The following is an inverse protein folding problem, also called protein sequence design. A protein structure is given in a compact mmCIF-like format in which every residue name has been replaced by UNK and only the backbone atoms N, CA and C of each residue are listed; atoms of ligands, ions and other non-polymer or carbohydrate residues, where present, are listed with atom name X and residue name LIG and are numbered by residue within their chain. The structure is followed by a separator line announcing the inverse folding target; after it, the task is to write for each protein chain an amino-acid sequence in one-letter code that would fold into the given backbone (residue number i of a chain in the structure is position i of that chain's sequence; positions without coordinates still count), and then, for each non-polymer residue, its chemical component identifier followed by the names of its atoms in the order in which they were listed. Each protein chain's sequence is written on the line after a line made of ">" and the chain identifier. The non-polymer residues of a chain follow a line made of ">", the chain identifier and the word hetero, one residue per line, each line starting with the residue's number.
data_IF_713187495259
#
_entry.id   IF_713187495259
#
_cell.length_a   1.000
_cell.length_b   1.000
_cell.length_c   1.000
_cell.angle_alpha   90.00
_cell.angle_beta   90.00
_cell.angle_gamma   90.00
#
_symmetry.space_group_name_H-M   'P 1'
#
loop_
_entity.id
_entity.type
_entity.pdbx_description
1 polymer ?
#
# COMPACT_ATOMS: atom_id res chain seq x y z
N UNK A 1 14.16 -55.14 -36.10
CA UNK A 1 13.55 -54.06 -36.06
C UNK A 1 13.47 -53.66 -34.57
N UNK A 2 14.17 -52.92 -33.88
CA UNK A 2 14.15 -52.52 -32.66
C UNK A 2 13.42 -51.53 -32.51
N UNK A 3 12.47 -51.16 -31.96
CA UNK A 3 11.67 -50.29 -31.66
C UNK A 3 12.24 -49.63 -30.46
N UNK A 4 13.11 -48.28 -30.84
CA UNK A 4 13.71 -47.69 -29.24
C UNK A 4 12.32 -46.58 -28.81
N UNK A 5 12.02 -47.52 -27.39
CA UNK A 5 11.57 -46.67 -26.62
C UNK A 5 11.38 -46.20 -26.06
N UNK A 6 12.89 -44.65 -26.51
CA UNK A 6 13.53 -44.12 -25.94
C UNK A 6 12.96 -42.32 -25.88
N UNK A 7 11.91 -42.31 -26.90
CA UNK A 7 11.27 -40.98 -27.42
C UNK A 7 10.16 -40.64 -26.43
N UNK A 8 9.29 -42.12 -25.89
CA UNK A 8 8.19 -41.95 -24.73
C UNK A 8 8.92 -41.41 -23.54
N UNK A 9 10.04 -41.97 -23.22
CA UNK A 9 11.05 -41.17 -21.90
C UNK A 9 11.09 -39.98 -21.95
N UNK A 10 11.58 -39.43 -22.92
CA UNK A 10 12.07 -38.20 -22.83
C UNK A 10 10.56 -37.15 -22.72
N UNK A 11 9.83 -37.07 -23.79
CA UNK A 11 8.76 -36.77 -23.52
C UNK A 11 8.16 -36.69 -22.05
N UNK A 12 7.99 -37.65 -21.65
CA UNK A 12 7.55 -38.02 -20.43
C UNK A 12 8.41 -37.05 -19.01
N UNK A 13 9.69 -37.56 -19.20
CA UNK A 13 10.47 -36.41 -18.40
C UNK A 13 10.50 -35.11 -18.22
N UNK A 14 9.96 -34.65 -19.76
CA UNK A 14 10.19 -32.89 -20.35
C UNK A 14 8.69 -32.25 -19.77
N UNK A 15 7.49 -33.63 -19.73
CA UNK A 15 6.31 -32.99 -18.96
C UNK A 15 6.55 -32.78 -17.17
N UNK A 16 6.95 -33.83 -16.53
CA UNK A 16 7.31 -34.04 -15.71
C UNK A 16 7.90 -32.70 -15.24
N UNK A 17 9.13 -32.19 -15.82
CA UNK A 17 9.77 -31.26 -15.69
C UNK A 17 9.04 -29.75 -15.65
N UNK A 18 8.29 -29.59 -16.81
CA UNK A 18 6.89 -28.51 -16.87
C UNK A 18 5.93 -28.33 -15.52
N UNK A 19 5.93 -29.61 -14.67
CA UNK A 19 4.92 -29.23 -14.24
C UNK A 19 5.46 -29.18 -12.78
N UNK A 20 6.45 -29.02 -12.05
CA UNK A 20 7.36 -28.50 -11.30
C UNK A 20 7.36 -26.90 -11.01
N UNK A 21 7.32 -26.22 -12.44
CA UNK A 21 7.58 -24.84 -12.56
C UNK A 21 6.54 -23.92 -11.79
N UNK A 22 5.27 -24.58 -11.27
CA UNK A 22 3.87 -23.91 -10.82
C UNK A 22 3.88 -23.85 -9.15
N UNK A 23 5.22 -24.03 -8.62
CA UNK A 23 4.55 -23.57 -7.44
C UNK A 23 4.42 -22.14 -7.09
N UNK A 24 3.64 -21.89 -7.06
CA UNK A 24 3.17 -19.96 -7.02
C UNK A 24 3.67 -19.84 -5.34
N UNK A 25 4.36 -19.04 -5.35
CA UNK A 25 5.09 -18.63 -4.30
C UNK A 25 4.28 -17.41 -3.87
N UNK A 26 3.52 -18.45 -2.64
CA UNK A 26 2.55 -17.00 -1.72
C UNK A 26 3.24 -16.25 -1.46
N UNK A 27 3.39 -14.96 -2.17
CA UNK A 27 3.77 -13.52 -1.33
C UNK A 27 3.32 -13.29 -0.46
N UNK A 28 4.02 -13.33 0.74
CA UNK A 28 3.32 -13.17 2.02
C UNK A 28 3.14 -11.22 1.37
N UNK A 29 2.00 -11.11 2.30
CA UNK A 29 0.96 -9.67 2.27
C UNK A 29 2.12 -8.74 3.30
N UNK A 30 2.75 -7.83 2.65
CA UNK A 30 3.62 -7.05 3.29
C UNK A 30 3.25 -6.20 4.55
N UNK A 31 4.39 -6.54 6.16
CA UNK A 31 3.63 -5.86 7.50
C UNK A 31 2.94 -5.02 7.74
N UNK A 32 3.24 -3.86 6.44
CA UNK A 32 2.35 -2.60 6.61
C UNK A 32 1.33 -2.49 6.05
N UNK A 33 0.81 -3.29 5.26
CA UNK A 33 -0.51 -3.63 4.21
C UNK A 33 -1.91 -3.13 5.35
N UNK A 34 -1.86 -4.26 6.52
CA UNK A 34 -2.83 -4.13 7.24
C UNK A 34 -2.97 -2.86 7.56
N UNK A 35 -2.27 -1.84 7.88
CA UNK A 35 -2.25 -0.87 8.76
C UNK A 35 -2.57 0.76 7.52
N UNK A 36 -1.94 -0.04 6.30
CA UNK A 36 -2.97 1.23 5.29
C UNK A 36 -4.19 0.77 4.81
N UNK A 37 -4.81 -0.49 5.16
CA UNK A 37 -6.24 -0.61 4.99
C UNK A 37 -6.73 0.09 5.71
N UNK A 38 -6.45 0.37 7.35
CA UNK A 38 -7.01 0.73 8.61
C UNK A 38 -6.94 2.56 8.28
N UNK A 39 -5.73 3.21 7.10
CA UNK A 39 -5.26 4.50 7.08
C UNK A 39 -6.67 4.72 6.10
N UNK A 40 -6.77 3.78 4.99
CA UNK A 40 -7.87 4.38 4.31
C UNK A 40 -9.18 4.42 4.29
N UNK A 41 -9.79 3.17 5.49
CA UNK A 41 -11.31 3.36 6.19
C UNK A 41 -11.02 4.08 6.68
N UNK A 42 -10.56 4.36 7.84
CA UNK A 42 -10.61 5.57 8.75
C UNK A 42 -10.53 7.09 7.84
N UNK A 43 -9.66 7.12 6.84
CA UNK A 43 -9.69 8.62 6.06
C UNK A 43 -11.20 8.84 5.05
N UNK A 44 -11.36 7.77 4.63
CA UNK A 44 -12.81 8.14 3.74
C UNK A 44 -13.82 8.33 4.95
N UNK A 45 -13.53 7.61 6.06
CA UNK A 45 -14.53 7.96 7.18
C UNK A 45 -14.76 9.20 7.69
N UNK A 46 -13.69 9.71 7.69
CA UNK A 46 -13.38 11.09 8.09
C UNK A 46 -13.65 12.42 7.50
N UNK A 47 -13.46 12.07 6.27
CA UNK A 47 -13.43 13.40 5.07
C UNK A 47 -14.67 13.11 4.08
N UNK A 48 -14.90 11.96 4.27
CA UNK A 48 -16.42 11.71 3.32
C UNK A 48 -15.83 12.07 1.89
N UNK A 49 -14.70 11.27 1.13
CA UNK A 49 -14.06 12.16 0.23
C UNK A 49 -13.54 10.97 -0.60
N UNK A 50 -13.25 10.99 -2.03
CA UNK A 50 -12.84 9.76 -2.94
C UNK A 50 -11.23 9.92 -2.47
N UNK A 51 -10.56 8.27 -1.76
CA UNK A 51 -8.92 8.37 -2.07
C UNK A 51 -8.25 8.09 -3.56
N UNK A 52 -7.90 9.05 -4.39
CA UNK A 52 -7.05 9.18 -5.54
C UNK A 52 -5.36 8.33 -5.47
N UNK A 53 -5.18 8.34 -4.46
CA UNK A 53 -3.63 7.91 -4.52
C UNK A 53 -2.94 7.84 -2.75
N UNK A 54 -2.83 7.10 -2.84
CA UNK A 54 -2.03 6.22 -1.84
C UNK A 54 -0.18 5.96 -1.66
N UNK A 55 0.24 6.08 -0.27
CA UNK A 55 1.90 5.67 -0.37
C UNK A 55 2.38 5.51 0.98
N UNK A 56 2.86 4.37 1.30
CA UNK A 56 3.37 4.33 2.49
C UNK A 56 4.13 4.97 2.54
N UNK A 57 4.83 5.68 3.89
CA UNK A 57 5.92 6.68 4.04
C UNK A 57 6.97 5.90 5.38
N UNK A 58 6.47 4.53 5.50
CA UNK A 58 7.39 3.66 6.39
C UNK A 58 6.85 4.02 7.72
N UNK A 59 7.62 2.80 8.53
CA UNK A 59 7.38 2.08 9.80
C UNK A 59 8.42 3.33 10.81
N UNK A 60 7.91 3.16 12.05
CA UNK A 60 8.92 3.88 13.07
C UNK A 60 8.98 3.15 14.33
N UNK A 61 9.79 2.76 15.26
CA UNK A 61 9.80 2.18 16.16
C UNK A 61 10.00 3.30 17.38
N UNK A 62 8.85 3.25 18.22
CA UNK A 62 8.73 4.36 19.32
C UNK A 62 9.15 4.14 20.34
N UNK A 63 8.83 4.19 21.88
CA UNK A 63 8.91 4.04 22.92
C UNK A 63 8.20 2.59 23.16
N UNK A 64 8.56 1.46 24.51
CA UNK A 64 7.85 0.94 24.95
C UNK A 64 6.73 0.02 24.38
N UNK A 65 7.23 -0.47 23.31
CA UNK A 65 6.72 -1.43 22.14
C UNK A 65 6.19 -1.14 21.69
N UNK A 66 5.64 0.14 21.20
CA UNK A 66 4.75 0.77 20.28
C UNK A 66 5.68 1.25 19.09
N UNK A 67 5.04 0.69 18.18
CA UNK A 67 5.93 0.83 16.51
C UNK A 67 4.48 1.86 16.03
N UNK A 68 4.56 2.77 14.70
CA UNK A 68 3.76 3.59 14.01
C UNK A 68 4.40 3.31 12.87
N UNK A 69 3.26 3.26 11.65
CA UNK A 69 3.04 3.44 10.36
C UNK A 69 2.53 4.41 10.09
N UNK A 70 2.86 5.67 8.85
CA UNK A 70 2.67 6.29 8.48
C UNK A 70 2.55 6.33 6.84
N UNK A 71 1.24 6.85 6.55
CA UNK A 71 0.76 6.70 4.78
C UNK A 71 0.62 8.33 4.60
N UNK A 72 0.55 8.60 3.03
CA UNK A 72 0.35 9.91 2.94
C UNK A 72 -0.91 9.57 1.48
N UNK A 73 -2.46 9.98 1.51
CA UNK A 73 -2.98 9.88 0.69
C UNK A 73 -3.68 11.15 0.20
N UNK A 74 -3.66 10.49 -0.81
CA UNK A 74 -4.83 11.63 -1.36
C UNK A 74 -5.71 11.75 -2.13
N UNK A 75 -6.77 12.74 -1.17
CA UNK A 75 -8.16 12.66 -0.92
C UNK A 75 -8.39 14.06 -2.54
N UNK A 76 -10.10 14.04 -3.09
CA UNK A 76 -10.34 14.19 -3.89
C UNK A 76 -11.92 14.56 -3.46
N UNK A 77 -11.95 15.83 -3.07
CA UNK A 77 -13.59 15.98 -2.67
C UNK A 77 -14.25 17.15 -3.59
N UNK A 78 -15.03 16.98 -4.17
CA UNK A 78 -15.76 18.35 -5.05
C UNK A 78 -14.50 18.71 -6.55
N UNK A 79 -14.19 18.01 -6.90
CA UNK A 79 -12.57 18.40 -7.78
C UNK A 79 -11.56 19.15 -6.79
N UNK A 80 -11.49 19.32 -5.64
CA UNK A 80 -10.62 19.81 -5.25
C UNK A 80 -10.10 18.76 -4.59
N UNK A 81 -8.41 18.50 -4.75
CA UNK A 81 -7.28 17.66 -4.36
C UNK A 81 -7.11 18.04 -3.15
N UNK A 82 -6.23 17.01 -2.19
CA UNK A 82 -5.64 17.52 -0.67
C UNK A 82 -5.11 16.55 -0.03
N UNK A 83 -4.03 16.74 0.42
CA UNK A 83 -3.12 15.73 1.19
C UNK A 83 -3.46 15.63 2.26
N UNK A 84 -3.59 14.44 2.84
CA UNK A 84 -3.66 13.84 3.94
C UNK A 84 -2.05 12.84 4.41
N UNK A 85 -1.34 12.98 5.43
CA UNK A 85 -0.76 12.04 6.64
C UNK A 85 -1.34 11.97 7.43
N UNK A 86 -1.60 10.04 7.18
CA UNK A 86 -2.34 9.39 8.57
C UNK A 86 -0.71 8.29 8.83
N UNK A 87 -0.99 8.71 10.30
CA UNK A 87 0.08 7.95 11.06
C UNK A 87 -0.74 7.22 12.27
N UNK A 88 -0.49 5.89 12.39
CA UNK A 88 -1.01 4.64 13.26
C UNK A 88 -0.14 4.79 14.32
N UNK A 89 -0.19 5.00 15.49
CA UNK A 89 0.33 3.97 16.86
C UNK A 89 -0.70 2.63 16.98
N UNK A 90 0.38 1.52 17.50
CA UNK A 90 0.24 0.56 17.44
C UNK A 90 1.06 -0.01 18.70
N UNK A 91 0.33 -1.38 19.76
CA UNK A 91 1.70 -2.40 20.25
C UNK A 91 1.48 -3.40 19.62
N UNK A 92 3.40 -3.76 19.24
CA UNK A 92 3.99 -4.94 18.68
C UNK A 92 3.53 -5.68 18.64
N UNK A 93 2.91 -6.13 20.05
CA UNK A 93 2.73 -7.65 20.62
C UNK A 93 1.53 -7.87 20.00
N UNK A 94 0.10 -7.07 20.66
CA UNK A 94 -1.14 -7.17 20.53
C UNK A 94 -1.57 -6.97 19.57
N UNK A 95 -0.92 -5.73 18.46
CA UNK A 95 -1.53 -4.97 17.78
C UNK A 95 -2.25 -4.22 17.69
N UNK A 96 -2.75 -3.97 19.35
CA UNK A 96 -3.43 -2.90 19.89
C UNK A 96 -3.09 -1.78 18.99
N UNK A 97 -4.67 -1.01 18.43
CA UNK A 97 -4.18 0.54 17.95
C UNK A 97 -4.47 1.03 19.06
N UNK A 98 -3.59 1.89 19.44
CA UNK A 98 -3.39 2.86 20.44
C UNK A 98 -3.92 4.39 20.19
N UNK A 99 -3.33 4.57 18.73
CA UNK A 99 -3.64 6.11 18.14
C UNK A 99 -3.75 6.57 17.03
N UNK A 100 -4.54 6.96 15.95
CA UNK A 100 -4.38 7.42 14.85
C UNK A 100 -4.25 8.89 14.83
N UNK A 101 -3.89 9.57 14.09
CA UNK A 101 -3.69 11.06 13.51
C UNK A 101 -3.90 11.14 12.22
N UNK A 102 -4.28 12.17 11.53
CA UNK A 102 -4.65 12.51 10.28
C UNK A 102 -4.06 14.12 10.25
N UNK A 103 -3.46 14.65 9.90
CA UNK A 103 -2.16 15.95 9.37
C UNK A 103 -2.91 16.07 7.88
N UNK A 104 -4.17 16.89 7.66
CA UNK A 104 -3.88 17.56 6.45
C UNK A 104 -3.04 18.57 6.09
N UNK A 105 -1.68 18.64 4.99
CA UNK A 105 -1.43 19.21 4.46
C UNK A 105 -1.53 19.90 2.73
N UNK A 106 -1.72 21.15 2.87
CA UNK A 106 -1.95 21.81 2.01
C UNK A 106 -3.23 22.02 0.94
N UNK A 107 -4.26 22.54 1.22
CA UNK A 107 -5.25 23.02 -0.33
C UNK A 107 -4.51 23.06 -1.35
N UNK A 108 -4.14 22.65 -2.25
CA UNK A 108 -4.01 23.52 -3.84
C UNK A 108 -4.48 24.25 -3.97
N UNK A 109 -4.35 25.15 -3.39
CA UNK A 109 -4.58 26.74 -3.94
C UNK A 109 -4.08 27.48 -4.41
N UNK A 110 -4.32 26.99 -5.86
CA UNK A 110 -3.66 27.87 -6.89
C UNK A 110 -2.85 28.91 -6.52
N UNK A 111 -1.55 29.41 -6.73
CA UNK A 111 -0.61 30.10 -6.57
C UNK A 111 -0.58 30.71 -7.61
N UNK A 112 -1.80 30.65 -8.95
CA UNK A 112 -2.06 31.99 -9.87
C UNK A 112 -2.81 33.38 -9.20
N UNK A 113 -1.72 34.15 -9.69
CA UNK A 113 -1.96 35.23 -10.22
C UNK A 113 -2.25 36.55 -8.98
N UNK A 114 -1.13 36.99 -8.36
CA UNK A 114 -0.79 38.73 -8.31
C UNK A 114 0.61 39.05 -8.84
N UNK A 115 0.44 38.87 -10.14
CA UNK A 115 0.84 40.04 -11.20
C UNK A 115 0.08 40.88 -11.80
N UNK A 116 -1.16 41.89 -10.97
CA UNK A 116 -1.30 42.86 -11.04
C UNK A 116 -1.19 43.64 -10.38
N UNK A 117 -0.26 44.53 -10.25
CA UNK A 117 -0.06 46.01 -10.34
C UNK A 117 0.44 46.89 -11.11
N UNK A 118 0.02 47.09 -12.04
CA UNK A 118 0.42 47.84 -12.81
C UNK A 118 -0.01 49.48 -12.74
N UNK A 119 0.96 50.12 -11.99
CA UNK A 119 0.50 51.52 -11.85
C UNK A 119 2.44 52.18 -11.57
#
# INVERSE_FOLDING_TARGET
>A
MRLTKTSGIVFTLLVLLMMTAGLSQANAEPPYAKWGRLAMKETSKRYHAQIIDYKHLGRKVEQKGVVSESFKLILNKNSNPFSVTVRIWFDQKTEQVIRIQFTEEGRAVSRTRAQTKMI
#
